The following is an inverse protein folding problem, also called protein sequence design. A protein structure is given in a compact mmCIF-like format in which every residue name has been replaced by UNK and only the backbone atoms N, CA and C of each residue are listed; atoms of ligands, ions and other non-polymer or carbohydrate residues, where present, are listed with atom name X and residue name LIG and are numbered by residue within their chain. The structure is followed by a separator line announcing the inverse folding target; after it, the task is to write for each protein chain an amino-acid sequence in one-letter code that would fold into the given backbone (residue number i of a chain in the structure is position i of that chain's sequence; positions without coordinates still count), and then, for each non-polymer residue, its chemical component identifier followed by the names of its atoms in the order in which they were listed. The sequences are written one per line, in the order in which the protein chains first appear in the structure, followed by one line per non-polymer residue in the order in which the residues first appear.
data_IF_763524414130
#
_entry.id   IF_763524414130
#
_cell.length_a   1.000
_cell.length_b   1.000
_cell.length_c   1.000
_cell.angle_alpha   90.00
_cell.angle_beta   90.00
_cell.angle_gamma   90.00
#
_symmetry.space_group_name_H-M   'P 1'
#
loop_
_entity.id
_entity.type
_entity.pdbx_description
1 polymer ?
#
# COMPACT_ATOMS: atom_id res chain seq x y z
N UNK A 1 -24.10 12.34 -0.61
CA UNK A 1 -23.21 11.49 -1.60
C UNK A 1 -22.77 11.31 -2.93
N UNK A 2 -21.74 11.11 -3.41
CA UNK A 2 -21.21 11.18 -4.74
C UNK A 2 -21.51 10.13 -5.32
N UNK A 3 -21.83 9.73 -6.49
CA UNK A 3 -21.97 9.00 -7.85
C UNK A 3 -20.90 8.68 -8.63
N UNK A 4 -20.52 7.70 -8.90
CA UNK A 4 -19.39 7.41 -9.66
C UNK A 4 -19.62 6.05 -11.02
N UNK A 5 -19.98 6.50 -12.06
CA UNK A 5 -19.79 5.46 -13.17
C UNK A 5 -18.70 5.00 -13.56
N UNK A 6 -18.40 3.70 -13.20
CA UNK A 6 -17.24 2.57 -13.39
C UNK A 6 -17.85 1.82 -14.63
N UNK A 7 -16.96 1.63 -15.43
CA UNK A 7 -16.91 0.74 -16.77
C UNK A 7 -16.30 -0.82 -16.13
N UNK A 8 -16.52 -2.05 -16.21
CA UNK A 8 -16.31 -3.03 -15.89
C UNK A 8 -15.83 -3.77 -17.50
N UNK A 9 -15.44 -4.93 -17.63
CA UNK A 9 -15.26 -5.74 -18.47
C UNK A 9 -16.96 -6.71 -18.18
N UNK A 10 -16.92 -7.47 -19.33
CA UNK A 10 -18.20 -8.53 -19.02
C UNK A 10 -17.41 -9.41 -18.05
N UNK A 11 -16.50 -10.54 -18.13
CA UNK A 11 -15.89 -10.80 -17.28
C UNK A 11 -15.80 -10.33 -15.57
N UNK A 12 -15.87 -9.66 -15.37
CA UNK A 12 -15.68 -8.80 -14.06
C UNK A 12 -17.06 -8.79 -13.67
N UNK A 13 -17.92 -8.20 -14.34
CA UNK A 13 -19.31 -7.44 -13.79
C UNK A 13 -19.80 -9.04 -13.69
N UNK A 14 -19.38 -10.13 -14.05
CA UNK A 14 -20.00 -11.54 -13.61
C UNK A 14 -19.71 -11.99 -12.85
N UNK A 15 -18.42 -11.91 -12.39
CA UNK A 15 -17.61 -12.31 -11.41
C UNK A 15 -17.78 -11.67 -10.13
N UNK A 16 -18.44 -10.32 -10.32
CA UNK A 16 -18.92 -9.52 -9.37
C UNK A 16 -20.87 -9.93 -8.62
N UNK A 17 -21.27 -10.21 -10.17
CA UNK A 17 -22.87 -10.82 -9.75
C UNK A 17 -22.87 -11.92 -9.06
N UNK A 18 -21.78 -12.92 -9.27
CA UNK A 18 -21.31 -14.32 -8.48
C UNK A 18 -21.09 -14.34 -7.20
N UNK A 19 -20.45 -13.23 -6.57
CA UNK A 19 -19.97 -12.82 -5.58
C UNK A 19 -20.83 -12.25 -4.65
N UNK A 20 -21.45 -11.13 -5.38
CA UNK A 20 -23.00 -10.89 -4.68
C UNK A 20 -24.14 -11.61 -4.10
N UNK A 21 -24.55 -12.66 -5.35
CA UNK A 21 -25.65 -13.59 -4.91
C UNK A 21 -24.78 -14.79 -3.85
N UNK A 22 -23.42 -15.41 -4.03
CA UNK A 22 -23.05 -16.11 -2.86
C UNK A 22 -23.08 -15.58 -1.57
N UNK A 23 -22.70 -13.92 -1.66
CA UNK A 23 -22.90 -13.11 -0.19
C UNK A 23 -24.19 -12.65 0.12
N UNK A 24 -25.34 -12.35 -0.71
CA UNK A 24 -26.43 -11.98 -0.59
C UNK A 24 -26.01 -10.71 -0.12
N UNK A 25 -24.98 -9.97 -0.86
CA UNK A 25 -24.89 -8.35 -0.86
C UNK A 25 -25.10 -7.82 -2.06
N UNK A 26 -25.02 -6.68 -2.26
CA UNK A 26 -25.51 -5.94 -3.60
C UNK A 26 -24.24 -5.79 -4.32
N UNK A 27 -23.87 -5.51 -5.36
CA UNK A 27 -22.64 -5.11 -6.40
C UNK A 27 -22.50 -4.05 -5.85
N UNK A 28 -23.11 -3.06 -5.27
CA UNK A 28 -22.53 -1.56 -4.94
C UNK A 28 -22.04 -1.71 -3.41
N UNK A 29 -22.39 -2.63 -2.69
CA UNK A 29 -21.91 -2.54 -1.56
C UNK A 29 -20.11 -3.36 -1.43
N UNK A 30 -20.26 -4.41 -2.39
CA UNK A 30 -19.29 -4.95 -2.84
C UNK A 30 -17.64 -4.14 -3.34
N UNK A 31 -17.94 -3.41 -4.44
CA UNK A 31 -17.59 -2.60 -4.86
C UNK A 31 -17.08 -1.31 -4.08
N UNK A 32 -18.17 -0.60 -3.23
CA UNK A 32 -17.63 0.54 -2.47
C UNK A 32 -16.77 -0.57 -1.57
N UNK A 33 -16.72 -1.46 -1.03
CA UNK A 33 -15.78 -2.54 -0.06
C UNK A 33 -14.60 -2.52 -0.17
N UNK A 34 -14.56 -3.08 -1.40
CA UNK A 34 -13.18 -2.92 -2.35
C UNK A 34 -12.65 -2.21 -2.42
N UNK A 35 -13.53 -0.92 -2.47
CA UNK A 35 -12.45 0.53 -2.87
C UNK A 35 -11.97 0.95 -1.40
N UNK A 36 -12.76 0.63 -0.44
CA UNK A 36 -12.28 1.03 0.95
C UNK A 36 -11.30 0.20 1.13
N UNK A 37 -11.18 -1.03 0.83
CA UNK A 37 -10.02 -1.61 1.03
C UNK A 37 -8.87 -1.81 0.56
N UNK A 38 -8.63 -1.31 -0.88
CA UNK A 38 -7.74 -0.80 -1.91
C UNK A 38 -7.25 0.26 -0.86
N UNK A 39 -8.05 1.81 -0.43
CA UNK A 39 -7.51 2.57 -0.69
C UNK A 39 -6.84 2.74 0.57
N UNK A 40 -7.29 1.97 2.21
CA UNK A 40 -6.61 1.61 3.04
C UNK A 40 -5.03 0.90 3.07
N UNK A 41 -5.62 0.04 2.15
CA UNK A 41 -3.78 -0.62 1.99
C UNK A 41 -2.62 0.20 1.40
N UNK A 42 -3.16 1.36 -0.01
CA UNK A 42 -2.03 2.24 -0.58
C UNK A 42 -2.42 3.29 0.31
N UNK A 43 -3.33 3.86 1.18
CA UNK A 43 -3.12 5.07 1.55
C UNK A 43 -1.71 5.49 2.80
N UNK A 44 -1.53 4.40 3.74
CA UNK A 44 -0.53 4.51 4.09
C UNK A 44 0.95 4.18 3.51
N UNK A 45 0.94 3.48 2.68
CA UNK A 45 2.09 3.25 1.77
C UNK A 45 2.78 4.82 1.19
N UNK A 46 1.81 5.50 0.55
CA UNK A 46 1.60 6.64 0.17
C UNK A 46 2.04 7.67 1.02
N UNK A 47 1.81 7.62 2.03
CA UNK A 47 2.26 8.88 3.14
C UNK A 47 3.55 8.31 3.52
N UNK A 48 3.55 7.39 3.93
CA UNK A 48 4.99 6.81 4.16
C UNK A 48 6.16 7.22 3.47
N UNK A 49 6.05 7.27 2.34
CA UNK A 49 6.87 7.48 0.61
C UNK A 49 7.19 8.96 0.74
N UNK A 50 5.80 9.77 0.83
CA UNK A 50 5.69 11.39 0.97
C UNK A 50 6.83 12.07 2.67
N UNK A 51 6.43 11.11 3.29
CA UNK A 51 7.21 11.68 4.81
C UNK A 51 8.77 11.46 4.52
N UNK A 52 9.22 9.90 4.34
CA UNK A 52 10.44 9.48 4.00
C UNK A 52 11.47 10.77 3.03
N UNK A 53 10.48 11.21 1.58
CA UNK A 53 11.14 12.37 1.18
C UNK A 53 11.22 13.54 1.74
N UNK A 54 10.29 13.88 2.61
CA UNK A 54 10.77 15.34 3.33
C UNK A 54 11.95 14.86 4.05
N UNK A 55 11.84 13.80 5.29
CA UNK A 55 13.14 13.54 6.35
C UNK A 55 14.42 13.58 5.13
N UNK A 56 14.27 13.10 3.72
CA UNK A 56 15.19 13.29 3.30
C UNK A 56 16.17 14.32 2.69
N UNK A 57 14.97 14.91 2.43
CA UNK A 57 15.25 16.33 2.08
C UNK A 57 16.08 17.18 2.63
N UNK A 58 15.27 17.29 4.17
CA UNK A 58 15.92 17.89 5.34
C UNK A 58 17.13 17.21 5.71
N UNK A 59 17.75 16.28 5.22
CA UNK A 59 19.06 15.53 5.32
C UNK A 59 18.66 14.76 6.60
N UNK A 60 18.14 13.93 7.23
CA UNK A 60 17.66 13.46 8.29
C UNK A 60 17.75 11.73 7.95
N UNK A 61 18.97 11.70 7.47
CA UNK A 61 19.08 10.54 7.52
C UNK A 61 20.36 9.58 8.49
N UNK A 62 20.34 8.52 8.64
CA UNK A 62 21.03 7.56 9.80
C UNK A 62 22.59 7.88 9.61
N UNK A 63 22.98 8.44 10.51
CA UNK A 63 24.86 8.25 10.44
C UNK A 63 25.61 6.84 9.87
N UNK A 64 26.49 6.97 9.66
CA UNK A 64 27.53 5.94 9.35
C UNK A 64 27.70 4.87 10.32
N UNK A 65 27.87 5.28 11.42
CA UNK A 65 27.85 4.66 13.14
C UNK A 65 26.61 4.10 13.35
N UNK A 66 25.38 4.45 12.94
CA UNK A 66 24.15 4.32 13.68
C UNK A 66 23.64 3.11 12.72
N UNK A 67 24.21 3.72 11.10
CA UNK A 67 24.10 2.36 10.17
C UNK A 67 24.92 1.00 10.38
N UNK A 68 26.00 1.01 10.63
CA UNK A 68 26.94 -0.12 10.97
C UNK A 68 26.70 -0.59 12.58
N UNK A 69 25.77 -0.32 13.49
CA UNK A 69 25.56 -0.79 14.52
C UNK A 69 24.46 -1.63 14.04
N UNK A 70 23.13 -0.97 13.23
CA UNK A 70 22.11 -1.98 13.03
C UNK A 70 22.63 -3.20 11.93
N UNK A 71 23.49 -3.21 11.15
CA UNK A 71 24.14 -4.35 10.56
C UNK A 71 24.37 -5.23 11.51
N UNK A 72 25.50 -4.56 12.27
CA UNK A 72 26.22 -5.52 12.93
C UNK A 72 24.61 -6.77 14.05
N UNK A 73 23.45 -5.67 14.39
CA UNK A 73 22.44 -6.27 14.95
C UNK A 73 22.02 -8.02 14.00
N UNK A 74 21.82 -6.95 12.57
CA UNK A 74 20.99 -7.73 12.28
C UNK A 74 22.24 -9.40 11.44
N UNK A 75 23.23 -9.22 11.90
CA UNK A 75 24.35 -10.54 11.30
C UNK A 75 24.95 -10.41 10.10
N UNK A 76 24.87 -9.33 9.74
CA UNK A 76 25.75 -8.39 8.26
C UNK A 76 26.76 -7.76 8.53
N UNK A 77 27.61 -8.63 7.91
CA UNK A 77 29.32 -7.96 8.25
C UNK A 77 29.59 -7.14 7.06
N UNK A 78 29.88 -6.08 7.35
CA UNK A 78 29.81 -5.19 6.45
C UNK A 78 31.84 -5.25 6.12
N UNK A 79 31.80 -5.44 5.38
CA UNK A 79 33.57 -5.66 4.45
C UNK A 79 33.37 -4.52 4.12
N UNK A 80 34.69 -3.73 4.27
CA UNK A 80 34.82 -2.43 3.63
C UNK A 80 36.02 -2.84 2.86
N UNK A 81 35.81 -2.88 1.69
CA UNK A 81 36.83 -3.15 0.95
C UNK A 81 37.08 -1.63 -0.09
N UNK A 82 38.44 -1.17 0.35
CA UNK A 82 38.51 0.28 -0.16
C UNK A 82 38.11 1.01 -1.80
#
# INVERSE_FOLDING_TARGET
MSVMSVRLSDDLSEQLEALAEATGRTKSFLATQAIQDFLSREAWQVAEIQQAIVEADNGDFASDDEMAARFKKMGVTISNEN
#
